data_IF_679251367764
#
_entry.id   IF_679251367764
#
_cell.length_a   1.000
_cell.length_b   1.000
_cell.length_c   1.000
_cell.angle_alpha   90.00
_cell.angle_beta   90.00
_cell.angle_gamma   90.00
#
_symmetry.space_group_name_H-M   'P 1'
#
loop_
_entity.id
_entity.type
_entity.pdbx_description
1 polymer ?
#
# COMPACT_ATOMS: atom_id res chain seq x y z
N UNK A 1 3.08 -13.43 -6.05
CA UNK A 1 1.90 -13.08 -7.01
C UNK A 1 0.87 -13.77 -7.32
N UNK A 2 -0.61 -13.59 -6.67
CA UNK A 2 -1.37 -14.29 -7.38
C UNK A 2 -1.96 -13.76 -8.93
N UNK A 3 -2.38 -14.33 -10.00
CA UNK A 3 -2.85 -13.53 -11.13
C UNK A 3 -4.41 -12.85 -11.01
N UNK A 4 -4.05 -11.85 -11.40
CA UNK A 4 -5.61 -10.36 -11.27
C UNK A 4 -5.78 -11.00 -13.14
N UNK A 5 -6.97 -10.53 -13.28
CA UNK A 5 -8.15 -10.53 -14.54
C UNK A 5 -6.99 -9.09 -15.38
N UNK A 6 -6.56 -9.80 -16.42
CA UNK A 6 -5.89 -9.04 -17.13
C UNK A 6 -6.39 -7.34 -17.70
N UNK A 7 -5.52 -6.31 -17.64
CA UNK A 7 -6.11 -5.29 -17.61
C UNK A 7 -5.43 -4.41 -18.74
N UNK A 8 -6.06 -3.79 -19.54
CA UNK A 8 -5.13 -3.29 -20.75
C UNK A 8 -4.61 -1.55 -20.13
N UNK A 9 -3.39 -1.35 -20.94
CA UNK A 9 -3.02 -0.07 -21.09
C UNK A 9 -4.03 1.36 -21.26
N UNK A 10 -4.93 0.76 -22.59
CA UNK A 10 -6.01 1.80 -22.39
C UNK A 10 -6.88 1.85 -21.45
N UNK A 11 -7.67 0.80 -20.87
CA UNK A 11 -8.31 0.68 -19.62
C UNK A 11 -8.03 1.34 -18.53
N UNK A 12 -6.42 1.69 -18.33
CA UNK A 12 -5.52 2.26 -17.45
C UNK A 12 -5.74 3.90 -17.49
N UNK A 13 -5.29 4.14 -19.08
CA UNK A 13 -5.39 5.34 -19.36
C UNK A 13 -6.68 5.94 -18.87
N UNK A 14 -7.97 5.49 -19.55
CA UNK A 14 -8.97 5.76 -19.19
C UNK A 14 -9.32 5.97 -17.83
N UNK A 15 -8.81 5.13 -16.79
CA UNK A 15 -9.23 5.68 -15.14
C UNK A 15 -8.57 6.42 -14.96
N UNK A 16 -6.64 6.88 -15.44
CA UNK A 16 -6.17 8.11 -14.98
C UNK A 16 -7.41 9.33 -15.52
N UNK A 17 -7.65 9.52 -16.45
CA UNK A 17 -8.48 10.61 -17.09
C UNK A 17 -9.94 10.59 -16.22
N UNK A 18 -10.83 9.47 -15.89
CA UNK A 18 -11.54 9.44 -15.10
C UNK A 18 -10.89 9.99 -13.96
N UNK A 19 -10.31 9.93 -12.88
CA UNK A 19 -9.68 10.24 -11.92
C UNK A 19 -8.99 11.55 -12.20
N UNK A 20 -8.67 12.41 -12.92
CA UNK A 20 -7.93 13.41 -13.27
C UNK A 20 -8.99 14.67 -13.75
N UNK A 21 -10.17 14.03 -14.43
CA UNK A 21 -11.58 15.11 -14.20
C UNK A 21 -12.59 14.69 -13.24
N UNK A 22 -12.53 13.65 -12.85
CA UNK A 22 -13.66 13.63 -11.53
C UNK A 22 -13.29 13.87 -10.31
N UNK A 23 -14.06 13.63 -9.26
CA UNK A 23 -14.54 13.70 -7.84
C UNK A 23 -13.40 12.83 -6.67
N UNK A 24 -13.59 12.44 -5.81
CA UNK A 24 -12.91 11.83 -4.99
C UNK A 24 -13.93 10.25 -5.14
N UNK A 25 -15.10 10.38 -5.42
CA UNK A 25 -15.98 9.25 -5.58
C UNK A 25 -15.61 8.49 -6.68
N UNK A 26 -15.00 8.75 -8.03
CA UNK A 26 -14.01 8.26 -9.08
C UNK A 26 -12.37 7.47 -8.77
N UNK A 27 -12.17 8.31 -7.78
CA UNK A 27 -11.03 7.65 -7.11
C UNK A 27 -11.30 5.84 -6.26
N UNK A 28 -12.49 6.12 -5.75
CA UNK A 28 -12.94 4.94 -5.24
C UNK A 28 -13.79 3.80 -6.07
N UNK A 29 -14.64 4.45 -6.99
CA UNK A 29 -14.71 4.16 -8.10
C UNK A 29 -14.03 3.14 -8.94
N UNK A 30 -13.01 3.70 -9.30
CA UNK A 30 -11.72 2.86 -9.89
C UNK A 30 -10.74 2.42 -9.22
N UNK A 31 -10.80 2.07 -7.70
CA UNK A 31 -10.76 0.94 -6.88
C UNK A 31 -11.30 0.07 -6.80
N UNK A 32 -12.62 0.34 -7.11
CA UNK A 32 -13.39 -1.02 -6.96
C UNK A 32 -13.45 -2.04 -8.13
N UNK A 33 -13.21 -1.11 -9.41
CA UNK A 33 -13.22 -1.75 -10.19
C UNK A 33 -11.58 -2.57 -10.79
N UNK A 34 -10.80 -2.55 -9.68
CA UNK A 34 -9.72 -3.04 -10.38
C UNK A 34 -9.54 -4.31 -9.07
N UNK A 35 -10.26 -3.62 -7.92
CA UNK A 35 -10.56 -4.70 -6.98
C UNK A 35 -11.26 -6.07 -7.05
N UNK A 36 -12.44 -5.72 -7.98
CA UNK A 36 -12.82 -6.80 -8.72
C UNK A 36 -12.29 -7.63 -9.78
N UNK A 37 -11.35 -6.94 -10.43
CA UNK A 37 -10.35 -7.58 -11.28
C UNK A 37 -9.13 -8.54 -10.28
N UNK A 38 -9.37 -8.71 -9.07
CA UNK A 38 -8.03 -9.03 -8.34
C UNK A 38 -6.84 -8.52 -7.81
N UNK A 39 -6.78 -7.33 -8.23
CA UNK A 39 -5.93 -6.31 -7.87
C UNK A 39 -5.81 -5.84 -6.52
N UNK A 40 -5.70 -6.78 -5.94
CA UNK A 40 -5.30 -6.18 -4.26
C UNK A 40 -4.96 -5.26 -3.60
N UNK A 41 -3.94 -4.35 -4.54
CA UNK A 41 -3.70 -3.28 -3.48
C UNK A 41 -4.68 -2.20 -3.66
N UNK A 42 -5.40 -2.41 -4.61
CA UNK A 42 -6.69 -1.44 -4.89
C UNK A 42 -8.35 -1.81 -4.03
N UNK A 43 -7.81 -3.38 -3.30
CA UNK A 43 -9.28 -3.03 -2.75
C UNK A 43 -9.10 -2.73 -1.02
N UNK A 44 -7.54 -2.71 -0.58
CA UNK A 44 -6.54 -1.96 0.33
C UNK A 44 -6.93 -0.58 0.43
N UNK A 45 -6.47 0.01 -0.53
CA UNK A 45 -6.49 1.47 -0.84
C UNK A 45 -8.22 1.99 -0.82
N UNK A 46 -8.88 1.15 -1.47
CA UNK A 46 -10.44 1.61 -1.75
C UNK A 46 -10.72 1.90 -0.19
N UNK A 47 -10.44 1.43 0.68
CA UNK A 47 -11.04 1.27 1.87
C UNK A 47 -10.42 2.25 2.99
N UNK A 48 -9.07 2.66 2.42
CA UNK A 48 -8.71 4.55 2.52
C UNK A 48 -9.18 5.61 1.90
N UNK A 49 -9.42 5.48 0.76
CA UNK A 49 -9.83 6.53 -0.78
C UNK A 49 -11.44 6.87 -0.58
N UNK A 50 -12.33 5.88 0.19
CA UNK A 50 -13.83 5.95 0.62
C UNK A 50 -14.08 6.37 1.86
N UNK A 51 -13.21 6.87 3.13
CA UNK A 51 -13.29 6.90 4.33
C UNK A 51 -14.57 6.25 5.08
N UNK A 52 -14.77 5.17 4.25
CA UNK A 52 -15.80 4.21 5.36
C UNK A 52 -15.51 2.95 5.80
N UNK A 53 -14.40 2.90 5.74
CA UNK A 53 -13.41 1.34 6.88
C UNK A 53 -12.91 2.03 7.93
N UNK A 54 -13.15 1.65 8.74
CA UNK A 54 -12.43 1.39 10.39
C UNK A 54 -10.79 1.95 10.06
N UNK A 55 -10.03 0.79 9.32
CA UNK A 55 -9.17 0.95 8.86
C UNK A 55 -8.59 2.45 8.00
N UNK A 56 -9.57 2.56 7.22
CA UNK A 56 -9.56 4.24 6.06
C UNK A 56 -9.41 5.24 7.10
N UNK A 57 -10.16 5.25 7.90
CA UNK A 57 -10.42 6.27 8.73
C UNK A 57 -8.93 6.54 9.78
N UNK A 58 -8.95 5.17 10.42
CA UNK A 58 -7.49 5.21 10.80
C UNK A 58 -6.09 5.97 10.38
N UNK A 59 -6.19 5.19 8.94
CA UNK A 59 -5.26 5.95 8.36
C UNK A 59 -5.11 7.46 8.19
N UNK A 60 -6.39 7.94 8.21
CA UNK A 60 -6.39 9.37 7.57
C UNK A 60 -6.30 10.31 8.98
N UNK A 61 -6.69 9.38 10.08
CA UNK A 61 -6.53 9.93 11.62
C UNK A 61 -4.39 10.19 12.10
N UNK A 62 -4.41 9.07 11.81
CA UNK A 62 -2.42 9.06 11.97
C UNK A 62 -1.86 9.60 11.03
N UNK A 63 -2.20 10.41 10.06
CA UNK A 63 -2.12 11.26 8.79
C UNK A 63 -1.53 12.44 9.94
N UNK A 64 -3.27 12.86 10.23
CA UNK A 64 -3.02 14.23 10.75
C UNK A 64 -2.38 13.91 11.94
N UNK A 65 -2.28 13.06 12.79
CA UNK A 65 -1.67 13.02 14.28
C UNK A 65 -0.30 13.38 13.95
N UNK A 66 0.59 12.77 12.66
CA UNK A 66 1.94 13.22 12.22
C UNK A 66 2.08 14.39 11.45
N UNK A 67 1.13 15.09 11.11
CA UNK A 67 1.21 16.82 10.72
C UNK A 67 1.22 17.28 11.79
N UNK A 68 0.64 17.22 12.84
CA UNK A 68 0.16 17.38 14.24
C UNK A 68 1.72 17.49 14.89
N UNK A 69 2.55 16.73 14.45
CA UNK A 69 3.73 16.66 15.48
C UNK A 69 4.83 17.35 14.28
N UNK A 70 4.60 17.28 13.40
CA UNK A 70 5.64 18.91 12.70
C UNK A 70 5.17 19.66 12.67
N UNK A 71 4.21 20.05 13.36
CA UNK A 71 3.63 21.57 13.70
C UNK A 71 3.19 21.98 11.85
N UNK A 72 2.31 21.13 11.40
CA UNK A 72 1.82 21.16 10.23
C UNK A 72 0.39 21.35 10.45
N UNK A 73 -0.84 22.10 9.78
CA UNK A 73 -2.18 21.83 9.73
C UNK A 73 -2.31 21.32 7.94
N UNK A 74 -2.53 19.80 8.37
CA UNK A 74 -2.98 19.08 7.31
C UNK A 74 -4.40 19.63 6.58
N UNK A 75 -4.70 19.91 5.91
CA UNK A 75 -6.51 20.39 5.72
C UNK A 75 -6.91 19.38 4.99
N UNK A 76 -8.18 19.11 4.42
CA UNK A 76 -8.97 18.86 3.78
C UNK A 76 -8.87 18.50 2.28
N UNK A 77 -8.33 20.05 1.77
CA UNK A 77 -7.90 20.24 0.33
C UNK A 77 -6.46 19.09 -0.02
N UNK A 78 -5.54 19.43 1.04
CA UNK A 78 -4.26 18.55 0.99
C UNK A 78 -4.33 16.83 1.21
N UNK A 79 -5.37 16.93 2.08
CA UNK A 79 -5.40 15.28 2.08
C UNK A 79 -6.48 14.39 0.78
N UNK A 80 -7.42 15.37 0.20
CA UNK A 80 -7.83 14.73 -0.31
C UNK A 80 -7.12 14.45 -2.17
N UNK A 81 -6.25 15.88 -2.59
CA UNK A 81 -5.30 15.76 -3.65
C UNK A 81 -4.06 14.60 -2.74
N UNK A 82 -3.80 14.26 -1.98
CA UNK A 82 -2.82 13.15 -1.82
C UNK A 82 -3.49 12.00 -2.11
N UNK A 83 -4.69 11.84 -1.24
CA UNK A 83 -5.82 10.53 -2.04
C UNK A 83 -6.12 10.08 -3.29
N UNK A 84 -6.16 11.16 -4.19
CA UNK A 84 -6.40 11.41 -5.37
C UNK A 84 -4.65 10.92 -6.39
N UNK A 85 -3.65 11.59 -5.87
CA UNK A 85 -2.26 11.37 -6.53
C UNK A 85 -1.84 9.85 -5.95
N UNK A 86 -2.44 9.03 -4.44
CA UNK A 86 -2.20 8.00 -4.54
C UNK A 86 -2.91 7.22 -5.84
N UNK A 87 -3.91 6.98 -6.11
CA UNK A 87 -4.37 6.28 -7.16
C UNK A 87 -4.11 6.97 -8.56
N UNK A 88 -3.17 7.55 -8.64
CA UNK A 88 -2.36 8.15 -9.69
C UNK A 88 -1.27 7.61 -10.40
N UNK A 89 -0.26 7.75 -8.30
CA UNK A 89 0.75 6.90 -8.46
C UNK A 89 0.37 5.33 -8.92
N UNK A 90 -0.48 5.21 -8.15
CA UNK A 90 -1.03 3.27 -8.69
C UNK A 90 -0.71 3.31 -10.15
N UNK A 91 -2.26 3.63 -10.80
CA UNK A 91 -2.25 3.43 -12.10
C UNK A 91 -1.17 3.88 -12.92
N UNK A 92 0.11 4.55 -12.39
CA UNK A 92 0.98 4.27 -13.86
C UNK A 92 1.95 3.81 -13.17
N UNK A 93 2.61 2.69 -11.97
CA UNK A 93 2.95 1.43 -12.18
C UNK A 93 2.03 0.63 -12.87
N UNK A 94 0.82 0.37 -12.75
CA UNK A 94 0.43 -0.42 -13.81
C UNK A 94 0.82 -0.43 -14.89
N UNK A 95 0.35 1.23 -15.30
CA UNK A 95 0.71 1.43 -16.81
C UNK A 95 2.14 0.63 -17.29
N UNK A 96 3.22 0.95 -16.12
CA UNK A 96 4.50 0.74 -17.00
C UNK A 96 4.57 -0.57 -17.05
N UNK A 97 3.99 -1.31 -15.91
CA UNK A 97 4.16 -3.05 -15.82
C UNK A 97 3.11 -3.45 -17.12
N UNK A 98 1.81 -3.07 -17.94
CA UNK A 98 1.43 -3.03 -18.79
C UNK A 98 2.16 -2.88 -20.04
N UNK A 99 3.10 -1.80 -19.92
CA UNK A 99 4.17 -1.68 -21.50
C UNK A 99 3.26 -1.43 -22.78
N UNK A 100 2.88 -2.00 -23.79
CA UNK A 100 2.42 -1.71 -25.16
C UNK A 100 0.70 -2.66 -24.94
N UNK A 101 0.56 -3.53 -24.12
CA UNK A 101 -0.31 -4.85 -23.56
C UNK A 101 -1.39 -4.61 -22.75
N UNK A 102 -0.97 -5.66 -21.41
CA UNK A 102 -1.90 -5.79 -20.58
C UNK A 102 -0.57 -6.37 -19.53
N UNK A 103 -1.73 -5.84 -17.95
CA UNK A 103 -1.08 -6.34 -16.81
C UNK A 103 -1.94 -7.12 -15.84
N UNK A 104 -1.36 -8.31 -15.61
CA UNK A 104 -2.38 -9.18 -14.89
C UNK A 104 -1.89 -9.43 -13.89
N UNK A 105 -0.84 -8.81 -13.02
CA UNK A 105 0.32 -8.44 -12.18
C UNK A 105 -0.09 -7.57 -11.26
N UNK A 106 -0.37 -7.37 -10.10
CA UNK A 106 -0.63 -6.35 -9.18
C UNK A 106 0.83 -5.92 -9.09
N UNK A 107 1.33 -4.69 -7.53
CA UNK A 107 2.48 -3.86 -7.78
C UNK A 107 3.15 -4.62 -6.77
N UNK A 108 3.92 -4.83 -6.67
CA UNK A 108 5.29 -4.98 -5.37
C UNK A 108 5.47 -3.66 -4.67
N UNK A 109 5.79 -4.68 -3.24
CA UNK A 109 6.35 -3.44 -2.29
C UNK A 109 7.06 -2.07 -2.39
N UNK A 110 8.40 -2.73 -3.14
CA UNK A 110 9.15 -1.71 -3.53
C UNK A 110 8.45 -0.74 -4.84
N UNK A 111 7.35 -1.08 -5.81
CA UNK A 111 7.05 -0.40 -6.73
C UNK A 111 5.80 0.45 -5.67
N UNK A 112 5.29 0.12 -4.70
CA UNK A 112 4.06 0.82 -3.34
C UNK A 112 4.99 2.00 -2.85
N UNK A 113 6.03 1.42 -2.10
CA UNK A 113 6.87 2.32 -1.58
C UNK A 113 7.58 3.61 -2.48
N UNK A 114 7.63 3.61 -3.69
CA UNK A 114 8.08 3.95 -4.61
C UNK A 114 7.40 5.05 -4.90
N UNK A 115 6.75 5.11 -5.15
CA UNK A 115 5.40 6.20 -5.21
C UNK A 115 4.58 6.66 -4.09
N UNK A 116 4.50 6.11 -3.13
CA UNK A 116 3.95 6.43 -1.81
C UNK A 116 4.97 7.60 -1.61
N UNK A 117 6.29 7.49 -1.77
CA UNK A 117 7.59 8.70 -1.42
C UNK A 117 7.25 10.01 -2.64
N UNK A 118 7.21 9.23 -3.73
CA UNK A 118 6.81 10.14 -4.93
C UNK A 118 5.95 11.29 -4.88
N UNK A 119 4.25 10.75 -3.91
CA UNK A 119 3.32 11.17 -3.56
C UNK A 119 3.54 12.59 -2.51
N UNK A 120 4.01 12.25 -1.55
CA UNK A 120 4.24 12.09 -0.16
C UNK A 120 4.93 14.26 -0.63
N UNK A 121 6.44 13.65 -1.30
CA UNK A 121 7.02 14.37 -1.69
C UNK A 121 6.79 15.74 -2.22
N UNK A 122 6.04 15.40 -3.57
CA UNK A 122 4.89 15.95 -4.46
C UNK A 122 3.54 17.01 -3.68
N UNK A 123 3.87 16.49 -2.58
CA UNK A 123 2.39 17.21 -1.65
C UNK A 123 2.84 17.96 -0.22
N UNK A 124 4.51 18.09 -0.68
CA UNK A 124 5.49 18.53 0.62
C UNK A 124 5.50 17.99 2.58
N UNK A 125 4.90 16.86 2.08
CA UNK A 125 5.05 15.99 3.40
C UNK A 125 5.78 14.89 2.62
N UNK A 126 6.09 14.14 4.18
CA UNK A 126 7.63 13.17 3.85
C UNK A 126 6.68 11.74 3.86
N UNK A 127 7.22 10.37 3.68
CA UNK A 127 7.07 9.83 4.06
C UNK A 127 6.37 8.75 5.37
N UNK A 128 6.79 9.41 6.09
CA UNK A 128 6.20 9.27 7.71
C UNK A 128 4.78 9.15 7.80
N UNK A 129 4.30 10.26 7.02
CA UNK A 129 3.06 9.94 6.73
C UNK A 129 1.74 8.57 6.35
N UNK A 130 2.92 7.96 6.10
CA UNK A 130 1.96 6.69 5.30
C UNK A 130 2.13 5.78 6.34
N UNK A 131 1.29 5.09 7.35
CA UNK A 131 1.01 4.03 8.07
C UNK A 131 1.67 2.98 8.12
N UNK A 132 1.90 2.51 6.86
CA UNK A 132 3.35 1.10 6.69
C UNK A 132 4.29 1.78 6.77
N UNK A 133 5.29 2.71 6.64
CA UNK A 133 6.22 3.21 6.39
C UNK A 133 6.74 2.53 7.29
N UNK A 134 6.71 2.94 8.40
CA UNK A 134 7.82 3.06 9.58
C UNK A 134 7.65 1.25 9.76
N UNK A 135 6.54 0.09 10.18
CA UNK A 135 6.90 -0.93 10.83
C UNK A 135 7.27 -2.19 9.33
N UNK A 136 7.31 -1.06 8.09
CA UNK A 136 7.81 -1.87 6.86
C UNK A 136 9.39 -1.43 6.63
N UNK A 137 10.31 -0.40 7.34
CA UNK A 137 10.76 -0.40 6.97
C UNK A 137 12.28 -0.97 8.24
N UNK A 138 11.28 -1.19 9.42
CA UNK A 138 11.37 -2.10 10.11
C UNK A 138 11.99 -3.64 9.86
N UNK A 139 11.03 -3.87 9.38
CA UNK A 139 10.84 -5.32 8.69
C UNK A 139 11.88 -5.39 7.65
N UNK A 140 11.99 -4.18 6.90
CA UNK A 140 13.14 -3.95 5.79
C UNK A 140 14.54 -4.54 6.61
N UNK A 141 14.84 -3.76 7.48
CA UNK A 141 16.51 -3.14 8.00
C UNK A 141 16.66 -4.39 9.02
N UNK A 142 15.61 -4.41 8.94
CA UNK A 142 15.99 -5.89 10.93
C UNK A 142 15.40 -7.71 10.87
N UNK A 143 14.55 -7.65 10.02
CA UNK A 143 13.98 -8.79 9.79
C UNK A 143 14.89 -9.96 8.98
N UNK A 144 14.95 -11.12 9.36
CA UNK A 144 15.44 -12.64 8.35
C UNK A 144 14.09 -13.33 8.52
N UNK A 145 14.48 -14.50 7.46
CA UNK A 145 13.61 -15.66 7.49
C UNK A 145 14.46 -16.36 7.12
N UNK A 146 13.73 -17.77 6.38
CA UNK A 146 14.21 -19.01 5.51
C UNK A 146 13.14 -19.06 4.41
N UNK A 147 13.48 -19.73 3.57
CA UNK A 147 12.63 -20.25 2.60
C UNK A 147 12.44 -21.43 2.70
N UNK A 148 11.62 -22.56 1.91
CA UNK A 148 12.06 -23.88 1.86
C UNK A 148 13.43 -24.58 1.23
N UNK A 149 13.62 -25.32 2.11
CA UNK A 149 15.34 -25.81 1.94
C UNK A 149 16.40 -24.67 2.37
N UNK A 150 16.23 -23.52 3.58
CA UNK A 150 17.05 -23.27 4.53
C UNK A 150 17.59 -22.12 3.87
N UNK A 151 17.28 -21.78 2.82
CA UNK A 151 18.02 -19.99 2.39
C UNK A 151 17.70 -19.20 3.04
N UNK A 152 18.45 -18.53 3.61
CA UNK A 152 18.49 -17.27 4.49
C UNK A 152 17.53 -16.03 3.44
N UNK A 153 16.74 -15.33 3.70
CA UNK A 153 16.22 -14.38 3.13
C UNK A 153 16.24 -12.87 4.40
N UNK A 154 16.54 -11.85 3.72
CA UNK A 154 16.67 -10.62 4.35
C UNK A 154 16.31 -9.48 3.54
N UNK A 155 16.49 -8.43 4.08
CA UNK A 155 15.92 -6.60 3.69
C UNK A 155 14.28 -6.82 3.18
N UNK A 156 14.96 -6.54 1.86
CA UNK A 156 14.07 -6.27 0.36
C UNK A 156 13.08 -7.55 0.22
N UNK A 157 13.78 -8.93 0.19
CA UNK A 157 13.01 -9.85 0.37
C UNK A 157 12.11 -10.75 1.45
N UNK A 158 12.32 -10.31 2.71
CA UNK A 158 11.20 -10.24 3.66
C UNK A 158 10.19 -9.46 3.45
N UNK A 159 10.27 -8.57 3.17
CA UNK A 159 9.01 -7.14 3.42
C UNK A 159 8.57 -7.34 1.79
N UNK A 160 8.81 -7.82 1.01
CA UNK A 160 7.95 -8.56 -0.65
C UNK A 160 7.14 -9.77 0.02
N UNK A 161 7.96 -10.62 0.68
CA UNK A 161 7.22 -11.27 1.37
C UNK A 161 6.10 -11.60 2.30
N UNK A 162 6.35 -10.28 3.12
CA UNK A 162 5.08 -10.25 4.46
C UNK A 162 4.06 -9.39 3.12
N UNK A 163 4.47 -8.71 2.55
CA UNK A 163 3.60 -8.06 1.33
C UNK A 163 2.92 -8.95 1.23
N UNK A 164 3.57 -10.13 0.15
CA UNK A 164 2.55 -11.09 -0.67
C UNK A 164 1.76 -11.96 0.34
N UNK A 165 2.03 -12.17 1.25
CA UNK A 165 1.66 -12.77 2.76
C UNK A 165 0.26 -11.97 3.02
N UNK A 166 0.22 -10.55 3.49
CA UNK A 166 -0.76 -9.99 3.78
C UNK A 166 -1.97 -9.84 2.53
N UNK A 167 -1.46 -10.23 1.51
CA UNK A 167 -2.63 -10.15 -0.13
C UNK A 167 -2.92 -11.81 -0.01
N UNK A 168 -2.23 -12.48 -0.09
CA UNK A 168 -2.90 -13.96 -0.21
C UNK A 168 -4.24 -14.11 0.77
N UNK A 169 -4.24 -13.42 2.23
CA UNK A 169 -5.61 -13.18 2.68
C UNK A 169 -6.40 -12.23 1.72
N UNK A 170 -6.26 -11.91 0.65
CA UNK A 170 -7.45 -11.32 -0.43
C UNK A 170 -7.47 -9.82 1.03
N UNK A 171 -7.19 -9.07 1.30
CA UNK A 171 -7.19 -8.15 2.33
C UNK A 171 -8.30 -8.44 3.54
N UNK A 172 -8.88 -9.62 3.62
CA UNK A 172 -9.13 -9.75 5.11
C UNK A 172 -8.68 -10.04 6.36
N UNK A 173 -7.50 -10.45 6.12
CA UNK A 173 -6.59 -10.48 7.26
C UNK A 173 -5.59 -8.81 7.24
N UNK A 174 -5.77 -8.35 6.28
CA UNK A 174 -5.25 -7.06 6.18
C UNK A 174 -5.42 -6.04 7.38
N UNK A 175 -6.76 -5.99 7.33
CA UNK A 175 -7.12 -5.21 8.29
C UNK A 175 -7.03 -5.29 9.52
N UNK A 176 -7.13 -7.09 10.05
CA UNK A 176 -7.00 -7.38 11.01
C UNK A 176 -5.38 -7.12 11.47
N UNK A 177 -4.11 -7.71 10.63
CA UNK A 177 -3.34 -7.63 10.95
C UNK A 177 -2.29 -5.87 11.25
N UNK A 178 -3.39 -5.16 10.77
CA UNK A 178 -3.19 -3.20 11.18
C UNK A 178 -3.47 -2.99 12.56
N UNK A 179 -4.78 -3.71 12.66
CA UNK A 179 -5.72 -3.65 13.58
C UNK A 179 -4.94 -3.81 14.97
N UNK A 180 -4.23 -5.46 14.96
CA UNK A 180 -4.33 -6.31 16.18
C UNK A 180 -3.35 -7.10 15.76
N UNK A 181 -2.39 -7.03 17.01
CA UNK A 181 -0.92 -8.11 16.91
C UNK A 181 0.44 -8.11 16.07
N UNK A 182 0.04 -8.30 14.78
CA UNK A 182 0.96 -8.07 13.98
C UNK A 182 2.26 -7.40 13.99
N UNK A 183 1.48 -5.61 14.15
CA UNK A 183 2.93 -4.58 14.24
C UNK A 183 3.23 -5.00 15.72
N UNK A 184 2.87 -5.36 16.86
CA UNK A 184 3.48 -5.12 18.10
C UNK A 184 4.21 -6.58 18.11
N UNK A 185 3.97 -7.36 17.91
CA UNK A 185 5.11 -8.80 17.42
C UNK A 185 6.18 -8.50 16.82
N UNK A 186 6.29 -7.69 15.67
CA UNK A 186 7.11 -7.39 15.24
C UNK A 186 8.16 -6.34 15.71
N UNK A 187 7.41 -5.44 16.07
CA UNK A 187 8.31 -4.41 17.84
C UNK A 187 8.80 -4.94 18.38
N UNK A 188 8.48 -5.69 18.98
CA UNK A 188 8.60 -6.52 20.23
C UNK A 188 9.93 -7.33 19.95
N UNK A 189 9.58 -8.53 18.48
CA UNK A 189 10.69 -9.01 17.87
C UNK A 189 12.02 -8.37 17.54
N UNK A 190 11.47 -7.25 16.74
CA UNK A 190 12.78 -6.31 16.13
C UNK A 190 13.28 -5.57 17.56
N UNK A 191 12.74 -5.34 18.51
CA UNK A 191 13.59 -4.64 19.96
C UNK A 191 14.05 -5.50 20.83
N UNK A 192 14.02 -7.08 20.16
CA UNK A 192 14.55 -8.22 20.77
C UNK A 192 15.67 -9.08 20.37
N UNK A 193 15.88 -8.20 18.52
CA UNK A 193 16.63 -8.58 17.68
C UNK A 193 16.62 -10.13 17.17
N UNK A 194 15.35 -10.71 17.49
CA UNK A 194 15.08 -12.03 16.82
C UNK A 194 13.74 -11.93 16.13
N UNK A 195 13.42 -11.79 14.74
CA UNK A 195 12.42 -12.54 13.73
C UNK A 195 12.44 -13.42 13.33
N UNK A 196 11.85 -14.46 13.66
CA UNK A 196 11.47 -15.84 13.22
C UNK A 196 9.99 -15.76 12.79
N UNK A 197 9.93 -15.76 11.25
CA UNK A 197 8.54 -16.26 10.66
C UNK A 197 9.03 -17.57 10.39
N UNK A 198 7.99 -18.54 11.80
CA UNK A 198 7.99 -20.09 11.09
C UNK A 198 6.69 -20.20 10.14
N UNK A 199 7.15 -20.91 9.19
CA UNK A 199 6.28 -21.01 8.17
C UNK A 199 5.98 -22.64 8.80
N UNK A 200 4.38 -22.45 9.09
CA UNK A 200 3.35 -23.48 8.75
C UNK A 200 3.03 -24.34 7.29
#
# INVERSE_FOLDING_TARGET
MLEAKKVSKSEIQAWRKQIENGDLSDVGAVYQQLAKRGYHYAKWAYGVASADTITGNGALEFMQAVANEYHHILTADETNKIRRYMALGYLEMLEKKAGSGSVSQDITYQQMKEFHIKVFENNNVDINYWTLYEPMRIIERYASGKLIGGREIKGEQVVEREWEAMWATKGTNVDSWMMSFGLSEIMRDAHNGYIYLQAK
#
